data_IF_056024530000
#
_entry.id   IF_056024530000
#
_cell.length_a   1.000
_cell.length_b   1.000
_cell.length_c   1.000
_cell.angle_alpha   90.00
_cell.angle_beta   90.00
_cell.angle_gamma   90.00
#
_symmetry.space_group_name_H-M   'P 1'
#
loop_
_entity.id
_entity.type
_entity.pdbx_description
1 polymer ?
#
# COMPACT_ATOMS: atom_id res chain seq x y z
N UNK A 1 -4.55 14.06 9.55
CA UNK A 1 -3.67 13.49 8.66
C UNK A 1 -4.53 11.98 8.17
N UNK A 2 -4.39 12.38 6.88
CA UNK A 2 -5.19 11.17 6.19
C UNK A 2 -4.17 9.38 6.58
N UNK A 3 -4.91 8.59 6.25
CA UNK A 3 -4.58 7.30 5.99
C UNK A 3 -4.78 6.21 4.98
N UNK A 4 -4.36 5.23 4.56
CA UNK A 4 -4.78 4.39 4.00
C UNK A 4 -4.54 3.16 4.30
N UNK A 5 -5.98 2.21 4.00
CA UNK A 5 -5.76 0.60 4.90
C UNK A 5 -5.33 -0.41 3.65
N UNK A 6 -4.26 -1.09 3.99
CA UNK A 6 -3.83 -1.92 3.09
C UNK A 6 -3.48 -3.12 3.66
N UNK A 7 -4.02 -4.42 3.29
CA UNK A 7 -3.44 -5.51 3.50
C UNK A 7 -2.45 -6.36 3.64
N UNK A 8 -1.85 -7.24 4.70
CA UNK A 8 -1.04 -7.54 5.00
C UNK A 8 -0.55 -8.48 4.07
N UNK A 9 0.37 -9.02 3.13
CA UNK A 9 1.89 -8.35 3.25
C UNK A 9 2.07 -7.31 2.76
N UNK A 10 1.13 -6.34 2.04
CA UNK A 10 1.23 -5.00 0.95
C UNK A 10 1.61 -4.09 1.95
N UNK A 11 1.29 -3.90 3.10
CA UNK A 11 1.38 -2.66 3.87
C UNK A 11 2.77 -3.09 4.71
N UNK A 12 3.42 -4.37 4.81
CA UNK A 12 4.74 -4.67 5.51
C UNK A 12 6.00 -4.50 4.02
N UNK A 13 5.38 -4.70 3.26
CA UNK A 13 6.51 -4.72 1.71
C UNK A 13 6.61 -3.34 1.29
N UNK A 14 5.97 -2.29 1.90
CA UNK A 14 6.02 -0.99 1.74
C UNK A 14 6.39 -0.28 2.44
N UNK A 15 6.47 -0.94 4.18
CA UNK A 15 7.44 -0.23 5.25
C UNK A 15 8.74 -1.09 5.06
N UNK A 16 9.16 -2.34 4.46
CA UNK A 16 10.24 -2.78 4.14
C UNK A 16 11.03 -2.18 2.90
N UNK A 17 10.41 -1.06 2.22
CA UNK A 17 10.60 -0.09 0.91
C UNK A 17 11.18 -1.19 -0.31
N UNK A 18 10.80 -2.47 0.02
CA UNK A 18 10.29 -3.37 -1.32
C UNK A 18 9.26 -2.96 -2.39
N UNK A 19 8.11 -2.52 -1.58
CA UNK A 19 7.14 -2.15 -2.36
C UNK A 19 6.88 -0.53 -2.71
N UNK A 20 7.19 0.18 -3.75
CA UNK A 20 7.13 1.60 -3.92
C UNK A 20 5.98 2.40 -4.60
N UNK A 21 5.03 1.42 -5.47
CA UNK A 21 4.00 1.71 -6.05
C UNK A 21 3.26 0.79 -5.15
N UNK A 22 1.87 1.33 -4.62
CA UNK A 22 0.93 0.90 -4.27
C UNK A 22 -0.18 1.01 -5.49
N UNK A 23 -0.68 -0.63 -5.70
CA UNK A 23 -1.96 -0.26 -7.40
C UNK A 23 -3.19 -0.47 -6.69
N UNK A 24 -4.20 0.28 -7.35
CA UNK A 24 -5.14 0.71 -7.25
C UNK A 24 -6.26 0.77 -8.48
N UNK A 25 -7.86 0.35 -8.79
CA UNK A 25 -8.49 0.76 -9.69
C UNK A 25 -9.01 1.99 -9.25
N UNK A 26 -8.76 2.40 -8.71
CA UNK A 26 -9.36 4.49 -8.37
C UNK A 26 -8.54 4.76 -8.33
N UNK A 27 -8.62 6.60 -8.55
CA UNK A 27 -7.51 7.63 -8.36
C UNK A 27 -7.77 8.33 -7.61
N UNK A 28 -6.72 9.15 -7.18
CA UNK A 28 -6.82 10.23 -6.21
C UNK A 28 -6.09 11.65 -6.44
N UNK A 29 -6.87 12.89 -6.45
CA UNK A 29 -5.70 14.08 -6.63
C UNK A 29 -5.00 14.53 -5.16
N UNK A 30 -4.57 13.86 -4.09
CA UNK A 30 -4.39 14.12 -2.64
C UNK A 30 -2.75 13.29 -2.83
N UNK A 31 -1.89 14.52 -2.49
CA UNK A 31 -0.57 14.37 -2.55
C UNK A 31 -0.40 14.93 -1.02
N UNK A 32 0.86 14.03 -0.47
CA UNK A 32 1.31 14.59 0.42
C UNK A 32 1.39 13.42 1.83
N UNK A 33 1.50 13.40 2.89
CA UNK A 33 2.14 12.57 4.15
C UNK A 33 0.90 11.99 4.45
N UNK A 34 0.78 10.50 4.62
CA UNK A 34 -0.11 9.99 4.90
C UNK A 34 0.34 8.96 5.97
N UNK A 35 -1.06 8.17 6.74
CA UNK A 35 -0.51 6.88 7.60
C UNK A 35 -1.00 5.98 6.78
N UNK A 36 -0.08 4.61 6.82
CA UNK A 36 0.21 3.35 6.30
C UNK A 36 -0.79 2.64 7.36
N UNK A 37 -2.43 2.05 7.55
CA UNK A 37 -2.86 1.57 8.29
C UNK A 37 -3.15 -0.54 7.42
N UNK A 38 -2.74 -1.11 8.68
CA UNK A 38 -2.41 -2.68 7.87
C UNK A 38 -4.11 -2.90 8.44
N UNK A 39 -4.85 -3.57 7.47
CA UNK A 39 -5.78 -4.06 7.79
C UNK A 39 -6.23 -5.07 8.18
N UNK A 40 -7.45 -5.53 9.10
CA UNK A 40 -7.65 -7.00 10.04
C UNK A 40 -7.09 -8.05 8.92
N UNK A 41 -7.74 -8.44 7.52
CA UNK A 41 -7.40 -9.12 6.83
C UNK A 41 -6.21 -9.23 6.31
N UNK A 42 -5.78 -10.41 5.89
CA UNK A 42 -4.27 -10.67 5.31
C UNK A 42 -4.66 -11.98 3.87
N UNK A 43 -3.83 -11.08 2.66
CA UNK A 43 -3.75 -11.92 1.42
C UNK A 43 -2.50 -13.13 2.30
N UNK A 44 -3.11 -13.89 2.75
CA UNK A 44 -2.21 -15.32 2.90
C UNK A 44 -1.15 -15.91 1.67
N UNK A 45 -1.73 -15.95 0.36
CA UNK A 45 -0.82 -16.51 -0.46
C UNK A 45 0.45 -15.63 -1.00
N UNK A 46 0.06 -14.28 -1.18
CA UNK A 46 1.04 -13.33 -1.09
C UNK A 46 2.24 -13.57 -0.13
N UNK A 47 1.43 -13.59 1.46
CA UNK A 47 2.54 -13.50 2.22
C UNK A 47 3.34 -14.84 3.07
N UNK A 48 2.77 -15.98 1.93
CA UNK A 48 3.53 -17.14 2.21
C UNK A 48 4.66 -16.83 0.66
N UNK A 49 4.49 -16.31 -0.23
CA UNK A 49 5.33 -16.21 -1.27
C UNK A 49 6.39 -15.14 -0.89
N UNK A 50 6.38 -14.38 -0.41
CA UNK A 50 6.89 -13.40 0.38
C UNK A 50 7.86 -13.81 1.51
N UNK A 51 7.10 -15.03 2.13
CA UNK A 51 7.92 -15.23 3.56
C UNK A 51 7.85 -14.44 4.98
N UNK A 52 7.05 -13.63 4.62
CA UNK A 52 6.51 -13.04 5.59
C UNK A 52 5.20 -13.53 6.95
N UNK A 53 5.27 -13.34 8.13
CA UNK A 53 5.09 -13.80 8.94
C UNK A 53 4.40 -12.85 10.31
N UNK A 54 3.69 -13.28 11.08
CA UNK A 54 3.48 -12.50 12.73
C UNK A 54 2.97 -10.88 11.99
N UNK A 55 2.24 -10.54 11.54
CA UNK A 55 2.07 -9.10 11.08
C UNK A 55 1.41 -8.06 12.76
N UNK A 56 1.32 -7.23 12.44
CA UNK A 56 0.44 -6.10 12.56
C UNK A 56 -0.70 -6.40 12.23
N UNK A 57 -2.09 -5.95 12.53
CA UNK A 57 -3.28 -5.90 11.69
C UNK A 57 -4.22 -5.01 12.62
N UNK A 58 -5.44 -4.17 11.95
CA UNK A 58 -6.44 -3.00 12.80
C UNK A 58 -5.25 -1.86 13.29
N UNK A 59 -4.38 -1.17 12.76
CA UNK A 59 -3.68 -0.18 13.40
C UNK A 59 -2.78 0.39 12.51
N UNK A 60 -2.77 1.49 12.51
CA UNK A 60 -1.38 2.62 12.13
C UNK A 60 -0.20 2.00 12.45
N UNK A 61 0.70 1.77 11.52
CA UNK A 61 1.72 0.86 11.31
C UNK A 61 2.50 1.75 10.46
N UNK A 62 2.85 2.73 9.84
CA UNK A 62 3.55 3.70 9.41
C UNK A 62 2.97 4.92 8.77
N UNK A 63 3.93 5.47 8.34
CA UNK A 63 3.81 6.62 7.35
C UNK A 63 4.26 6.70 6.07
N UNK A 64 3.84 7.07 5.18
CA UNK A 64 4.39 7.43 3.74
C UNK A 64 3.91 8.43 3.38
N UNK A 65 4.75 9.40 2.17
CA UNK A 65 3.84 10.47 1.08
C UNK A 65 3.19 9.80 0.18
N UNK A 66 2.52 10.34 -0.33
CA UNK A 66 1.94 9.88 -1.65
C UNK A 66 2.89 11.41 -2.45
N UNK A 67 3.34 11.37 -3.44
CA UNK A 67 4.12 12.20 -4.43
C UNK A 67 3.48 12.20 -5.87
N UNK A 68 3.11 10.75 -6.37
CA UNK A 68 2.30 11.05 -7.73
C UNK A 68 1.55 9.60 -7.66
N UNK A 69 0.27 9.60 -8.73
CA UNK A 69 -0.26 8.58 -9.47
C UNK A 69 -0.14 8.71 -10.74
N UNK A 70 0.84 7.40 -10.84
CA UNK A 70 0.94 6.86 -12.60
C UNK A 70 -0.69 6.14 -12.73
N UNK A 71 -1.13 6.76 -14.59
CA UNK A 71 -2.11 5.72 -14.78
C UNK A 71 -1.58 4.83 -15.49
N UNK A 72 -1.52 3.67 -15.67
CA UNK A 72 -1.61 2.90 -16.27
C UNK A 72 -2.10 2.39 -17.93
N UNK A 73 -1.69 3.13 -18.97
CA UNK A 73 -2.92 2.56 -20.41
C UNK A 73 -3.07 1.26 -20.27
N UNK A 74 -2.10 0.11 -19.95
CA UNK A 74 -2.41 -1.08 -20.52
C UNK A 74 -1.46 -2.42 -19.64
N UNK A 75 -1.79 -3.66 -19.73
CA UNK A 75 -0.91 -4.06 -18.85
C UNK A 75 0.86 -4.39 -19.26
N UNK A 76 0.89 -3.91 -20.42
CA UNK A 76 2.22 -3.98 -20.69
C UNK A 76 3.12 -2.68 -19.99
N UNK A 77 2.58 -1.47 -20.00
CA UNK A 77 2.78 -0.51 -19.47
C UNK A 77 2.34 -0.96 -17.24
N UNK A 78 1.96 -1.52 -17.08
CA UNK A 78 1.64 -1.95 -16.17
C UNK A 78 2.85 -2.90 -15.53
N UNK A 79 3.08 -3.96 -16.35
CA UNK A 79 4.26 -4.60 -15.93
C UNK A 79 6.09 -4.39 -15.89
N UNK A 80 6.02 -2.97 -16.63
CA UNK A 80 6.70 -2.26 -16.88
C UNK A 80 7.47 -1.89 -15.14
N UNK A 81 6.86 -1.91 -14.12
CA UNK A 81 6.55 -1.54 -12.77
C UNK A 81 6.61 -2.69 -11.57
N UNK A 82 6.90 -3.89 -12.57
CA UNK A 82 6.19 -5.34 -11.57
C UNK A 82 7.17 -5.25 -10.51
N UNK A 83 8.51 -4.75 -10.48
CA UNK A 83 9.72 -4.52 -9.49
C UNK A 83 9.53 -3.71 -8.11
N UNK A 84 8.44 -2.51 -8.70
CA UNK A 84 8.17 -1.77 -7.75
C UNK A 84 6.79 -1.82 -7.32
N UNK A 85 5.87 -2.35 -8.00
CA UNK A 85 4.84 -2.72 -7.38
C UNK A 85 4.42 -4.29 -6.42
N UNK A 86 5.06 -5.13 -7.21
CA UNK A 86 5.40 -6.36 -6.47
C UNK A 86 4.01 -7.22 -6.88
N UNK A 87 3.04 -6.34 -7.80
CA UNK A 87 1.62 -7.20 -7.84
C UNK A 87 1.80 -8.56 -8.96
N UNK A 88 2.56 -8.64 -9.83
CA UNK A 88 2.14 -9.57 -10.84
C UNK A 88 1.46 -11.01 -10.46
N UNK A 89 0.70 -11.26 -11.59
CA UNK A 89 0.12 -12.02 -11.37
C UNK A 89 -1.81 -11.95 -10.32
N UNK A 90 -1.37 -10.60 -9.86
CA UNK A 90 -2.61 -10.12 -8.98
C UNK A 90 -3.62 -9.28 -10.14
N UNK A 91 -4.03 -9.12 -11.15
CA UNK A 91 -3.98 -8.52 -12.49
C UNK A 91 -4.40 -6.90 -12.09
N UNK A 92 -4.61 -6.53 -13.82
CA UNK A 92 -4.51 -4.86 -13.57
C UNK A 92 -5.00 -4.09 -13.05
N UNK A 93 -4.01 -3.29 -12.59
CA UNK A 93 -4.63 -2.06 -12.01
C UNK A 93 -4.37 -0.77 -12.60
N UNK A 94 -5.35 0.24 -12.92
CA UNK A 94 -5.14 1.36 -13.75
C UNK A 94 -4.37 1.99 -13.29
N UNK A 95 -4.56 2.13 -11.74
CA UNK A 95 -3.49 3.35 -11.33
C UNK A 95 -2.55 2.71 -10.22
N UNK A 96 -1.48 3.68 -10.24
CA UNK A 96 0.02 3.37 -9.33
C UNK A 96 0.17 4.50 -8.62
N UNK A 97 -0.16 4.31 -7.16
CA UNK A 97 0.41 5.50 -6.33
C UNK A 97 1.85 5.62 -5.77
N UNK A 98 2.74 6.38 -6.39
CA UNK A 98 3.97 6.52 -6.22
C UNK A 98 4.63 7.12 -4.40
N UNK A 99 4.51 5.96 -3.63
CA UNK A 99 5.66 6.28 -2.28
C UNK A 99 6.90 6.83 -2.21
N UNK A 100 6.75 7.80 -1.18
CA UNK A 100 8.09 7.94 -0.46
C UNK A 100 8.18 7.92 0.52
N UNK A 101 9.32 8.31 1.31
CA UNK A 101 9.74 9.18 2.69
C UNK A 101 8.90 7.81 3.70
N UNK A 102 8.97 6.46 3.02
CA UNK A 102 8.37 5.42 3.91
C UNK A 102 9.20 5.77 5.61
N UNK A 103 8.42 5.49 6.66
CA UNK A 103 8.91 5.40 8.29
C UNK A 103 7.59 4.47 8.82
N UNK A 104 8.18 3.39 9.51
CA UNK A 104 7.40 2.51 10.17
C UNK A 104 7.54 3.53 11.95
N UNK A 105 6.03 3.25 12.52
CA UNK A 105 5.85 3.61 13.82
C UNK A 105 5.48 2.75 14.83
N UNK A 106 5.12 3.48 16.25
CA UNK A 106 4.86 2.22 16.81
C UNK A 106 3.63 1.86 16.72
N UNK A 107 2.53 0.84 16.58
CA UNK A 107 1.58 0.35 16.42
C UNK A 107 0.61 1.81 16.71
N UNK A 108 -0.39 2.04 16.85
CA UNK A 108 -1.58 2.46 16.92
C UNK A 108 -2.64 1.84 16.73
N UNK A 109 -3.50 1.19 17.84
CA UNK A 109 -4.71 0.60 16.76
C UNK A 109 -5.92 1.62 16.61
N UNK A 110 -6.42 1.26 15.44
CA UNK A 110 -7.24 2.69 14.92
C UNK A 110 -8.36 1.40 13.77
N UNK A 111 -9.40 2.18 13.63
CA UNK A 111 -10.22 1.13 12.56
C UNK A 111 -9.73 1.95 11.30
N UNK A 112 -9.60 0.68 10.25
CA UNK A 112 -9.36 0.99 9.02
C UNK A 112 -10.94 1.24 8.24
N UNK A 113 -11.02 2.28 6.99
CA UNK A 113 -11.78 2.57 6.27
C UNK A 113 -11.58 2.13 4.89
N UNK A 114 -12.50 2.32 3.42
CA UNK A 114 -11.98 2.19 2.13
C UNK A 114 -11.60 3.83 1.58
N UNK A 115 -11.08 3.70 0.98
CA UNK A 115 -10.51 4.92 -0.04
C UNK A 115 -9.19 5.67 1.02
N UNK A 116 -8.62 6.90 0.75
CA UNK A 116 -7.96 7.51 1.84
C UNK A 116 -8.96 7.87 3.00
N UNK A 117 -8.98 7.63 4.08
CA UNK A 117 -10.07 8.15 5.53
C UNK A 117 -8.52 9.04 6.44
N UNK A 118 -9.78 10.13 7.30
CA UNK A 118 -9.32 11.11 8.27
C UNK A 118 -8.76 10.08 9.68
N UNK A 119 -7.68 10.54 9.83
CA UNK A 119 -7.38 9.84 11.44
C UNK A 119 -7.87 11.13 12.09
N UNK A 120 -8.37 10.91 13.15
CA UNK A 120 -8.83 12.32 14.18
C UNK A 120 -8.27 11.58 15.32
#
# INVERSE_FOLDING_TARGET
MKALSLKQPWAELILQGKKKIETRKWKTNFRGKFYIHASKNIDLIPAKEFGLKDFQTGALIGKAELVDVKEYKDEKDFHKDDDKHLARGLGFRKYGFILKNVKRIKPIPYKGQLNFFEVK
#
